data_IF_713101261928
#
_entry.id   IF_713101261928
#
_cell.length_a   1.000
_cell.length_b   1.000
_cell.length_c   1.000
_cell.angle_alpha   90.00
_cell.angle_beta   90.00
_cell.angle_gamma   90.00
#
_symmetry.space_group_name_H-M   'P 1'
#
loop_
_entity.id
_entity.type
_entity.pdbx_description
1 polymer ?
#
# COMPACT_ATOMS: atom_id res chain seq x y z
N UNK A 1 50.52 -33.59 -15.65
CA UNK A 1 49.62 -32.85 -14.64
C UNK A 1 49.93 -31.38 -14.88
N UNK A 2 48.89 -31.20 -15.91
CA UNK A 2 48.39 -29.27 -15.71
C UNK A 2 46.92 -29.13 -16.08
N UNK A 3 46.39 -28.41 -15.47
CA UNK A 3 44.73 -27.96 -15.10
C UNK A 3 44.13 -27.83 -16.33
N UNK A 4 42.89 -28.55 -17.01
CA UNK A 4 42.22 -28.16 -17.99
C UNK A 4 41.46 -26.56 -17.38
N UNK A 5 41.42 -25.45 -17.92
CA UNK A 5 40.94 -24.13 -17.51
C UNK A 5 40.11 -23.92 -18.73
N UNK A 6 38.81 -24.38 -18.99
CA UNK A 6 38.30 -24.15 -19.56
C UNK A 6 37.87 -21.85 -19.55
N UNK A 7 37.89 -21.13 -20.34
CA UNK A 7 37.88 -20.09 -20.35
C UNK A 7 36.45 -19.84 -21.71
N UNK A 8 35.50 -19.79 -20.85
CA UNK A 8 33.61 -19.37 -20.94
C UNK A 8 34.36 -18.16 -21.51
N UNK A 9 34.39 -17.65 -23.38
CA UNK A 9 34.07 -16.58 -23.40
C UNK A 9 32.42 -16.47 -23.91
N UNK A 10 31.67 -15.65 -22.94
CA UNK A 10 30.73 -15.26 -22.87
C UNK A 10 30.33 -14.23 -23.95
N UNK A 11 29.84 -14.36 -25.18
CA UNK A 11 29.24 -13.79 -26.12
C UNK A 11 28.19 -13.76 -26.01
N UNK A 12 28.03 -12.38 -25.57
CA UNK A 12 26.51 -11.96 -25.67
C UNK A 12 25.33 -13.26 -26.13
N UNK A 13 24.43 -13.69 -24.89
CA UNK A 13 23.03 -14.21 -25.57
C UNK A 13 22.37 -13.07 -24.83
N UNK A 14 21.11 -12.88 -26.18
CA UNK A 14 20.20 -11.92 -25.91
C UNK A 14 19.21 -12.53 -24.81
N UNK A 15 19.18 -12.90 -23.39
CA UNK A 15 18.88 -13.71 -23.03
C UNK A 15 18.71 -12.72 -21.46
N UNK A 16 18.27 -11.55 -21.23
CA UNK A 16 18.06 -10.82 -19.88
C UNK A 16 17.22 -9.60 -19.96
N UNK A 17 16.23 -9.53 -20.82
CA UNK A 17 14.78 -8.44 -20.72
C UNK A 17 13.52 -8.77 -20.28
N UNK A 18 13.23 -9.72 -20.97
CA UNK A 18 11.83 -10.72 -21.01
C UNK A 18 11.50 -11.64 -19.68
N UNK A 19 12.49 -12.26 -19.08
CA UNK A 19 12.54 -12.88 -17.71
C UNK A 19 12.16 -12.05 -16.42
N UNK A 20 13.04 -10.63 -16.67
CA UNK A 20 11.94 -9.70 -15.46
C UNK A 20 11.12 -9.50 -15.46
N UNK A 21 10.55 -9.15 -17.11
CA UNK A 21 9.06 -8.54 -16.76
C UNK A 21 8.06 -9.71 -16.70
N UNK A 22 8.43 -11.01 -16.92
CA UNK A 22 7.24 -11.88 -16.77
C UNK A 22 7.53 -12.34 -15.21
N UNK A 23 8.73 -12.46 -14.76
CA UNK A 23 8.74 -12.25 -13.58
C UNK A 23 8.18 -11.91 -12.58
N UNK A 24 8.39 -10.61 -13.14
CA UNK A 24 7.17 -9.34 -12.58
C UNK A 24 6.13 -9.19 -12.13
N UNK A 25 5.62 -10.01 -13.83
CA UNK A 25 3.54 -10.17 -14.20
C UNK A 25 3.63 -11.69 -13.45
N UNK A 26 4.53 -12.76 -13.19
CA UNK A 26 3.87 -13.74 -12.22
C UNK A 26 3.48 -13.65 -10.78
N UNK A 27 4.85 -12.78 -10.20
CA UNK A 27 4.78 -12.31 -9.02
C UNK A 27 4.02 -11.69 -8.70
N UNK A 28 3.45 -10.22 -9.31
CA UNK A 28 2.57 -9.45 -9.36
C UNK A 28 1.04 -9.68 -9.12
N UNK A 29 0.92 -10.54 -10.25
CA UNK A 29 -0.59 -11.46 -10.39
C UNK A 29 -0.55 -12.29 -8.92
N UNK A 30 0.50 -13.32 -8.55
CA UNK A 30 0.29 -14.11 -7.65
C UNK A 30 -0.28 -13.82 -6.51
N UNK A 31 0.09 -12.50 -5.97
CA UNK A 31 0.28 -11.90 -4.64
C UNK A 31 -0.54 -10.82 -4.59
N UNK A 32 -1.67 -10.61 -6.21
CA UNK A 32 -2.85 -9.81 -5.86
C UNK A 32 -3.58 -9.95 -6.28
N UNK A 33 -3.99 -11.32 -6.84
CA UNK A 33 -5.05 -12.14 -6.66
C UNK A 33 -5.58 -12.56 -5.37
N UNK A 34 -4.39 -12.82 -4.19
CA UNK A 34 -4.44 -13.49 -2.95
C UNK A 34 -4.47 -12.07 -2.45
N UNK A 35 -3.78 -11.23 -2.15
CA UNK A 35 -4.65 -9.82 -1.56
C UNK A 35 -6.21 -9.58 -1.98
N UNK A 36 -6.46 -9.07 -2.85
CA UNK A 36 -7.73 -9.20 -3.55
C UNK A 36 -8.49 -9.69 -2.48
N UNK A 37 -8.31 -11.00 -2.75
CA UNK A 37 -9.40 -12.11 -2.23
C UNK A 37 -9.21 -11.76 -0.81
N UNK A 38 -8.07 -12.06 0.11
CA UNK A 38 -8.01 -11.81 1.36
C UNK A 38 -8.50 -10.26 1.93
N UNK A 39 -8.27 -8.98 0.92
CA UNK A 39 -9.37 -8.33 1.22
C UNK A 39 -10.92 -7.85 0.86
N UNK A 40 -11.18 -8.70 -0.36
CA UNK A 40 -12.65 -8.57 -0.31
C UNK A 40 -13.09 -10.07 0.31
N UNK A 41 -12.95 -10.82 0.99
CA UNK A 41 -13.57 -11.93 1.47
C UNK A 41 -13.28 -12.13 3.39
N UNK A 42 -12.39 -11.79 3.89
CA UNK A 42 -12.55 -12.08 4.79
C UNK A 42 -11.63 -10.22 5.68
N UNK A 43 -10.96 -9.58 5.44
CA UNK A 43 -10.64 -8.22 5.64
C UNK A 43 -11.77 -7.57 5.67
N UNK A 44 -12.07 -7.05 4.59
CA UNK A 44 -13.36 -6.00 4.80
C UNK A 44 -14.67 -6.47 4.78
N UNK A 45 -15.42 -6.85 4.91
CA UNK A 45 -16.80 -7.64 5.55
C UNK A 45 -16.98 -7.42 7.04
N UNK A 46 -15.86 -7.58 7.61
CA UNK A 46 -15.70 -8.03 9.15
C UNK A 46 -15.34 -6.49 9.60
N UNK A 47 -14.97 -5.57 9.03
CA UNK A 47 -14.69 -4.06 9.31
C UNK A 47 -15.19 -3.20 8.95
N UNK A 48 -15.95 -3.03 7.58
CA UNK A 48 -16.63 -2.22 6.96
C UNK A 48 -18.19 -2.64 6.34
N UNK A 49 -19.18 -1.82 6.77
CA UNK A 49 -20.33 -2.61 5.62
C UNK A 49 -20.30 -2.13 4.08
N UNK A 50 -20.27 -2.85 3.36
CA UNK A 50 -20.16 -3.13 2.07
C UNK A 50 -20.57 -1.54 1.36
N UNK A 51 -21.74 -1.43 1.69
CA UNK A 51 -22.31 -0.10 1.62
C UNK A 51 -21.44 1.29 1.40
N UNK A 52 -20.68 0.88 2.64
CA UNK A 52 -19.74 2.31 3.64
C UNK A 52 -18.30 2.22 2.20
N UNK A 53 -18.21 1.70 1.15
CA UNK A 53 -16.96 1.23 0.37
C UNK A 53 -17.36 1.81 -0.83
N UNK A 54 -16.95 3.01 -1.22
CA UNK A 54 -17.01 4.10 -1.98
C UNK A 54 -16.05 3.73 -3.56
N UNK A 55 -14.86 2.98 -3.50
CA UNK A 55 -14.10 2.69 -4.46
C UNK A 55 -12.68 2.00 -3.62
N UNK A 56 -12.13 0.95 -4.39
CA UNK A 56 -11.01 -0.13 -4.22
C UNK A 56 -10.18 0.46 -5.76
N UNK A 57 -8.88 0.93 -5.14
CA UNK A 57 -8.19 1.32 -6.20
C UNK A 57 -6.44 0.89 -6.03
N UNK A 58 -5.91 -0.07 -6.72
CA UNK A 58 -4.56 -0.42 -6.45
C UNK A 58 -3.30 0.58 -7.41
N UNK A 59 -2.47 1.12 -6.98
CA UNK A 59 -1.21 1.57 -7.73
C UNK A 59 -0.18 1.48 -7.26
N UNK A 60 0.72 2.31 -7.85
CA UNK A 60 1.78 2.39 -7.20
C UNK A 60 2.96 3.30 -7.47
N UNK A 61 3.48 3.87 -6.39
CA UNK A 61 4.39 5.28 -6.62
C UNK A 61 5.60 5.01 -6.79
N UNK A 62 6.83 5.61 -7.00
CA UNK A 62 8.06 4.91 -7.39
C UNK A 62 9.08 4.89 -5.97
N UNK A 63 8.21 5.81 -5.13
CA UNK A 63 8.99 5.54 -3.84
C UNK A 63 8.05 4.55 -2.85
N UNK A 64 7.11 4.20 -2.67
CA UNK A 64 6.38 3.66 -1.78
C UNK A 64 6.16 1.44 -2.71
N UNK A 65 6.45 1.87 -3.78
CA UNK A 65 5.68 0.83 -4.40
C UNK A 65 4.15 0.65 -4.52
N UNK A 66 3.87 -0.77 -4.50
CA UNK A 66 2.00 -0.90 -5.22
C UNK A 66 1.56 -0.57 -3.63
N UNK A 67 0.27 0.26 -4.02
CA UNK A 67 -0.76 0.46 -2.70
C UNK A 67 -1.57 0.02 -3.29
N UNK A 68 -2.75 -0.06 -1.82
CA UNK A 68 -4.17 0.13 -2.30
C UNK A 68 -4.56 1.33 -1.49
N UNK A 69 -5.53 2.12 -2.31
CA UNK A 69 -6.52 3.12 -1.70
C UNK A 69 -7.95 2.77 -1.57
N UNK A 70 -8.60 2.94 -0.51
CA UNK A 70 -9.69 1.98 -0.22
C UNK A 70 -10.49 3.59 -0.14
N UNK A 71 -11.61 4.59 -0.64
CA UNK A 71 -12.62 5.38 -0.08
C UNK A 71 -13.77 5.16 -0.08
N UNK A 72 -14.06 5.67 1.41
CA UNK A 72 -14.90 5.52 2.57
C UNK A 72 -15.76 6.33 2.48
N UNK A 73 -17.46 5.91 3.02
CA UNK A 73 -18.40 7.02 2.93
C UNK A 73 -18.11 7.13 4.43
N UNK A 74 -17.59 7.83 5.07
CA UNK A 74 -17.72 7.84 6.63
C UNK A 74 -16.72 9.44 7.01
N UNK A 75 -17.11 9.30 8.32
CA UNK A 75 -16.16 10.69 8.76
C UNK A 75 -14.52 10.26 9.39
N UNK A 76 -13.79 11.20 9.64
CA UNK A 76 -12.23 10.49 9.41
C UNK A 76 -12.31 9.99 11.18
N UNK A 77 -13.00 10.10 11.92
CA UNK A 77 -12.92 9.30 13.12
C UNK A 77 -12.79 7.90 12.66
N UNK A 78 -14.02 7.05 12.23
CA UNK A 78 -14.29 6.10 12.03
C UNK A 78 -13.58 5.64 10.69
N UNK A 79 -13.48 6.76 9.83
CA UNK A 79 -12.05 6.03 8.47
C UNK A 79 -10.84 5.32 9.64
N UNK A 80 -10.33 6.33 9.84
CA UNK A 80 -9.07 6.04 10.75
C UNK A 80 -9.28 4.63 11.72
N UNK A 81 -10.00 4.14 12.59
CA UNK A 81 -10.21 2.74 12.95
C UNK A 81 -10.63 1.93 12.37
N UNK A 82 -10.55 1.91 11.32
CA UNK A 82 -10.84 0.77 9.97
C UNK A 82 -9.28 0.73 9.61
N UNK A 83 -8.47 1.86 8.87
CA UNK A 83 -7.66 2.10 8.39
C UNK A 83 -6.03 1.82 9.48
N UNK A 84 -6.33 2.10 10.94
CA UNK A 84 -5.74 0.89 11.90
C UNK A 84 -5.93 -0.44 12.05
N UNK A 85 -6.91 -1.03 11.78
CA UNK A 85 -7.09 -2.56 11.48
C UNK A 85 -6.64 -2.80 10.74
N UNK A 86 -6.96 -2.31 9.53
CA UNK A 86 -6.05 -2.71 8.04
C UNK A 86 -4.36 -2.82 8.10
N UNK A 87 -3.88 -1.70 8.67
CA UNK A 87 -2.55 -1.43 9.15
C UNK A 87 -1.80 -2.98 9.99
N UNK A 88 -2.80 -3.34 10.95
CA UNK A 88 -2.54 -4.51 11.81
C UNK A 88 -2.94 -5.93 11.17
N UNK A 89 -3.95 -6.02 10.89
CA UNK A 89 -4.44 -7.25 10.07
C UNK A 89 -3.68 -7.66 8.66
N UNK A 90 -3.52 -6.36 7.83
CA UNK A 90 -3.43 -6.76 6.19
C UNK A 90 -2.08 -6.56 6.24
N UNK A 91 -1.30 -5.73 6.93
CA UNK A 91 0.34 -5.22 5.99
C UNK A 91 1.29 -6.37 6.54
N UNK A 92 0.86 -6.78 7.73
CA UNK A 92 1.57 -7.85 8.08
C UNK A 92 1.94 -9.20 7.21
N UNK A 93 0.85 -9.51 6.81
CA UNK A 93 0.56 -10.40 5.52
C UNK A 93 0.71 -10.40 4.23
N UNK A 94 0.75 -9.26 4.01
CA UNK A 94 0.61 -8.64 2.29
C UNK A 94 2.21 -8.08 2.22
N UNK A 95 2.41 -7.25 2.85
CA UNK A 95 3.69 -6.40 2.78
C UNK A 95 3.35 -4.98 2.06
N UNK A 96 1.80 -5.01 1.56
CA UNK A 96 1.59 -3.97 0.60
C UNK A 96 0.75 -2.79 1.34
N UNK A 97 0.87 -1.73 1.51
CA UNK A 97 0.51 -0.33 2.06
C UNK A 97 -0.86 -0.03 2.28
N UNK A 98 -2.01 0.12 2.56
CA UNK A 98 -3.45 0.36 2.31
C UNK A 98 -3.23 1.64 3.27
N UNK A 99 -3.61 2.75 2.09
CA UNK A 99 -4.25 4.04 2.21
C UNK A 99 -5.89 3.94 2.05
N UNK A 100 -6.45 4.94 3.75
CA UNK A 100 -7.73 5.30 3.30
C UNK A 100 -8.40 7.06 3.33
N UNK A 101 -9.62 7.10 1.97
CA UNK A 101 -9.64 8.17 2.30
C UNK A 101 -10.86 8.26 2.23
N UNK A 102 -11.45 9.16 3.20
CA UNK A 102 -13.33 9.32 3.78
C UNK A 102 -13.69 10.67 2.85
N UNK A 103 -15.06 10.25 2.64
CA UNK A 103 -15.75 11.34 1.97
C UNK A 103 -16.45 12.57 3.55
N UNK A 104 -16.63 12.27 4.53
CA UNK A 104 -17.71 12.24 5.64
C UNK A 104 -16.36 13.74 6.41
N UNK A 105 -17.23 13.87 7.32
CA UNK A 105 -16.53 15.44 7.99
C UNK A 105 -15.04 15.01 8.77
N UNK A 106 -14.48 16.05 8.73
CA UNK A 106 -13.07 16.09 9.51
C UNK A 106 -13.40 16.16 10.62
N UNK A 107 -14.19 15.48 11.88
CA UNK A 107 -14.62 15.04 13.19
C UNK A 107 -13.34 14.97 14.03
N UNK A 108 -11.84 14.60 14.03
CA UNK A 108 -11.21 14.90 14.72
C UNK A 108 -10.00 16.48 14.83
N UNK A 109 -9.53 16.42 16.21
CA UNK A 109 -8.53 17.35 16.01
C UNK A 109 -7.13 17.71 15.68
N UNK A 110 -6.94 18.65 15.00
CA UNK A 110 -5.31 18.41 14.36
C UNK A 110 -4.52 17.59 15.26
N UNK A 111 -4.32 17.86 16.62
CA UNK A 111 -3.56 17.00 17.27
C UNK A 111 -3.90 15.41 17.04
N UNK A 112 -5.16 15.07 17.24
CA UNK A 112 -5.48 13.56 17.40
C UNK A 112 -5.46 13.01 15.88
N UNK A 113 -5.49 13.81 14.54
CA UNK A 113 -5.56 13.40 13.60
C UNK A 113 -3.90 13.21 13.08
N UNK A 114 -2.88 13.94 13.41
CA UNK A 114 -1.47 14.03 12.92
C UNK A 114 -0.74 12.64 13.68
N UNK A 115 -1.53 12.92 15.49
CA UNK A 115 -1.09 11.38 15.93
C UNK A 115 -1.38 9.84 15.15
N UNK A 116 -2.36 10.01 15.01
CA UNK A 116 -3.36 8.71 14.85
C UNK A 116 -2.93 8.15 13.21
N UNK A 117 -2.20 9.55 12.52
CA UNK A 117 -1.80 8.85 11.19
C UNK A 117 -0.23 8.69 11.26
N UNK A 118 0.59 9.13 12.12
CA UNK A 118 1.99 9.32 12.44
C UNK A 118 2.14 7.65 12.88
N UNK A 119 1.20 6.95 13.46
CA UNK A 119 0.87 5.75 14.16
C UNK A 119 0.52 4.99 13.09
N UNK A 120 0.27 4.64 12.26
CA UNK A 120 -0.67 4.44 11.01
C UNK A 120 1.09 4.10 10.88
N UNK A 121 1.37 5.20 10.09
CA UNK A 121 2.29 5.21 8.85
C UNK A 121 3.28 3.92 8.90
N UNK A 122 3.73 4.63 10.71
CA UNK A 122 4.62 3.83 11.18
C UNK A 122 4.36 2.66 11.25
N UNK A 123 3.03 1.41 11.02
CA UNK A 123 2.93 0.40 11.57
C UNK A 123 2.88 -0.61 10.03
N UNK A 124 2.98 0.78 9.43
CA UNK A 124 3.19 -0.08 7.56
C UNK A 124 4.71 0.22 7.53
N UNK A 125 5.42 0.73 7.78
CA UNK A 125 6.81 1.03 7.43
C UNK A 125 6.63 2.30 6.74
N UNK A 126 6.15 3.09 6.39
CA UNK A 126 5.64 3.89 5.49
C UNK A 126 6.17 5.61 6.12
N UNK A 127 6.64 6.20 5.23
CA UNK A 127 7.10 7.61 5.95
C UNK A 127 6.15 9.01 5.24
N UNK A 128 5.75 9.90 5.95
CA UNK A 128 4.95 11.04 5.41
C UNK A 128 5.58 11.65 4.05
N UNK A 129 7.54 11.40 4.12
CA UNK A 129 8.10 11.90 2.88
C UNK A 129 8.09 10.80 1.83
N UNK A 130 7.69 9.56 1.88
CA UNK A 130 7.75 8.82 1.03
C UNK A 130 6.06 8.83 0.22
N UNK A 131 5.38 9.23 0.39
CA UNK A 131 4.10 9.96 0.22
C UNK A 131 4.40 11.05 -0.61
N UNK A 132 4.55 10.67 -2.12
CA UNK A 132 4.38 11.96 -3.44
C UNK A 132 3.50 12.71 -3.44
N UNK A 133 2.40 12.57 -2.92
CA UNK A 133 0.92 13.45 -2.36
C UNK A 133 -0.03 12.81 -1.88
N UNK A 134 0.29 12.89 -0.64
CA UNK A 134 -1.33 12.89 0.07
C UNK A 134 -1.17 13.76 1.49
N UNK A 135 -2.92 14.08 1.84
CA UNK A 135 -3.20 15.01 2.36
C UNK A 135 -2.46 16.84 2.74
N UNK A 136 -2.99 17.80 2.27
CA UNK A 136 -2.22 18.81 2.41
C UNK A 136 -1.99 19.29 3.79
N UNK A 137 -1.23 18.77 4.88
CA UNK A 137 -0.99 19.32 6.06
C UNK A 137 -1.51 20.84 6.11
N UNK A 138 -0.70 21.72 5.19
CA UNK A 138 -0.45 22.68 5.33
C UNK A 138 -1.57 23.92 5.00
N UNK A 139 -2.55 23.22 3.93
CA UNK A 139 -3.64 23.69 4.07
C UNK A 139 -4.46 23.67 5.68
N UNK A 140 -4.33 22.29 6.34
CA UNK A 140 -5.51 22.21 7.38
C UNK A 140 -4.98 22.74 8.69
N UNK A 141 -3.48 23.09 8.74
CA UNK A 141 -2.76 24.01 9.76
C UNK A 141 -2.73 25.64 9.51
N UNK A 142 -2.96 25.63 8.19
CA UNK A 142 -2.89 27.26 7.90
C UNK A 142 -4.05 27.94 8.49
N UNK A 143 -5.43 27.36 9.03
CA UNK A 143 -6.61 27.88 9.16
C UNK A 143 -6.58 28.37 11.33
N UNK A 144 -5.67 28.13 11.86
CA UNK A 144 -5.69 29.01 12.89
C UNK A 144 -5.12 29.96 13.16
#
# INVERSE_FOLDING_TARGET
MSSNRIEISIRSLPIVKDWSQMALSLFTKFNFTQLLTTLMQQVLPRLIHPQKIQGITISSSPNIGPYILIELDLNASEAFKIWENLADTLYPQTRVPVFVVWKGEMDLSPSDFGKRLAEILAKMNTSLFTLTHPVDLTKELSEE
#
